data_IF_032314646880
#
_entry.id   IF_032314646880
#
_cell.length_a   1.000
_cell.length_b   1.000
_cell.length_c   1.000
_cell.angle_alpha   90.00
_cell.angle_beta   90.00
_cell.angle_gamma   90.00
#
_symmetry.space_group_name_H-M   'P 1'
#
loop_
_entity.id
_entity.type
_entity.pdbx_description
1 polymer ?
#
# COMPACT_ATOMS: atom_id res chain seq x y z
N UNK A 1 -0.78 19.76 -5.57
CA UNK A 1 1.10 20.02 -5.26
C UNK A 1 1.90 19.14 -5.10
N UNK A 2 1.68 18.04 -5.87
CA UNK A 2 2.43 17.04 -5.73
C UNK A 2 3.50 17.13 -7.23
N UNK A 3 3.14 18.41 -7.74
CA UNK A 3 4.27 18.55 -9.09
C UNK A 3 5.65 20.20 -8.54
N UNK A 4 5.07 20.44 -7.46
CA UNK A 4 5.84 21.64 -7.12
C UNK A 4 7.04 20.67 -6.91
N UNK A 5 7.57 19.51 -7.09
CA UNK A 5 8.85 19.00 -6.86
C UNK A 5 9.31 18.34 -7.94
N UNK A 6 8.63 18.26 -9.01
CA UNK A 6 8.72 17.23 -10.41
C UNK A 6 9.67 18.09 -10.97
N UNK A 7 10.53 16.90 -11.55
CA UNK A 7 11.62 17.78 -12.18
C UNK A 7 11.38 17.45 -13.66
N UNK A 8 10.50 17.14 -14.06
CA UNK A 8 10.25 17.01 -15.59
C UNK A 8 10.39 15.49 -16.25
N UNK A 9 9.08 15.35 -16.75
CA UNK A 9 9.15 14.12 -17.67
C UNK A 9 9.90 13.49 -18.76
N UNK A 10 11.14 13.86 -18.89
CA UNK A 10 12.33 13.17 -18.83
C UNK A 10 13.49 12.30 -17.66
N UNK A 11 12.94 13.03 -16.53
CA UNK A 11 13.65 12.65 -15.63
C UNK A 11 12.19 11.36 -14.12
N UNK A 12 11.69 11.26 -15.11
CA UNK A 12 10.60 10.20 -14.40
C UNK A 12 9.88 9.33 -14.91
N UNK A 13 9.76 8.37 -14.55
CA UNK A 13 8.71 6.93 -15.27
C UNK A 13 7.56 6.70 -14.60
N UNK A 14 7.89 6.67 -13.00
CA UNK A 14 6.91 6.08 -12.11
C UNK A 14 6.61 7.35 -10.71
N UNK A 15 5.36 7.77 -10.88
CA UNK A 15 4.65 8.53 -9.87
C UNK A 15 4.28 7.65 -8.99
N UNK A 16 4.80 7.84 -7.63
CA UNK A 16 4.64 7.03 -6.22
C UNK A 16 4.07 7.73 -5.37
N UNK A 17 3.61 7.13 -3.91
CA UNK A 17 3.12 7.91 -2.97
C UNK A 17 3.63 6.63 -1.75
N UNK A 18 4.25 6.84 -0.58
CA UNK A 18 4.25 6.60 0.21
C UNK A 18 2.93 6.85 1.41
N UNK A 19 2.22 5.60 2.16
CA UNK A 19 0.99 5.61 2.52
C UNK A 19 0.98 4.27 3.71
N UNK A 20 0.95 4.69 5.08
CA UNK A 20 0.68 3.52 6.03
C UNK A 20 -0.21 4.02 6.72
N UNK A 21 -1.23 2.65 7.20
CA UNK A 21 -1.95 2.54 8.05
C UNK A 21 -1.36 2.93 9.49
N UNK A 22 -2.23 3.67 10.04
CA UNK A 22 -1.95 4.02 11.44
C UNK A 22 -3.25 3.97 12.91
N UNK A 23 -3.19 2.76 13.53
CA UNK A 23 -4.17 2.42 14.23
C UNK A 23 -4.79 3.34 15.52
N UNK A 24 -3.70 4.11 15.66
CA UNK A 24 -3.83 4.87 17.15
C UNK A 24 -4.92 4.94 17.92
N UNK A 25 -5.53 5.71 18.10
CA UNK A 25 -6.59 5.77 19.06
C UNK A 25 -7.86 5.67 19.00
N UNK A 26 -8.10 5.00 17.48
CA UNK A 26 -9.36 5.11 16.53
C UNK A 26 -9.79 3.37 16.16
N UNK A 27 -9.37 2.84 16.34
CA UNK A 27 -9.55 0.83 16.66
C UNK A 27 -9.10 0.57 15.08
N UNK A 28 -9.92 -0.84 14.77
CA UNK A 28 -8.82 -1.24 13.28
C UNK A 28 -9.95 -1.35 12.26
N UNK A 29 -11.08 -1.64 12.99
CA UNK A 29 -12.08 -0.61 11.39
C UNK A 29 -11.87 0.34 11.17
N UNK A 30 -12.25 1.66 11.62
CA UNK A 30 -12.08 3.32 11.82
C UNK A 30 -10.43 3.13 10.79
N UNK A 31 -9.57 3.09 11.60
CA UNK A 31 -7.98 3.21 11.21
C UNK A 31 -7.96 2.20 9.95
N UNK A 32 -8.32 1.01 9.44
CA UNK A 32 -8.47 0.84 8.30
C UNK A 32 -9.38 1.20 6.92
N UNK A 33 -10.39 1.57 7.29
CA UNK A 33 -11.48 2.31 6.39
C UNK A 33 -10.98 4.08 6.21
N UNK A 34 -9.69 4.68 6.93
CA UNK A 34 -8.82 5.73 6.95
C UNK A 34 -8.00 5.72 6.06
N UNK A 35 -7.21 4.36 6.00
CA UNK A 35 -6.31 4.09 5.61
C UNK A 35 -6.78 3.64 3.48
N UNK A 36 -7.34 3.30 3.95
CA UNK A 36 -8.08 2.95 2.25
C UNK A 36 -8.43 4.25 1.53
N UNK A 37 -9.31 4.69 1.95
CA UNK A 37 -9.78 6.25 1.68
C UNK A 37 -8.40 7.52 1.30
N UNK A 38 -7.37 7.22 1.94
CA UNK A 38 -6.26 7.93 1.96
C UNK A 38 -5.71 7.31 0.53
N UNK A 39 -5.44 6.36 0.56
CA UNK A 39 -4.83 5.33 -0.74
C UNK A 39 -5.56 5.61 -1.84
N UNK A 40 -6.93 5.58 -2.00
CA UNK A 40 -7.82 6.02 -3.19
C UNK A 40 -7.77 7.32 -3.48
N UNK A 41 -7.77 8.11 -3.02
CA UNK A 41 -7.88 9.49 -3.35
C UNK A 41 -6.10 10.24 -3.54
N UNK A 42 -5.31 9.64 -2.92
CA UNK A 42 -3.81 9.90 -3.68
C UNK A 42 -3.53 8.94 -5.08
N UNK A 43 -4.41 7.63 -5.25
CA UNK A 43 -4.22 6.89 -6.39
C UNK A 43 -5.06 7.77 -7.27
N UNK A 44 -6.15 8.26 -7.29
CA UNK A 44 -6.65 9.02 -8.09
C UNK A 44 -5.83 10.23 -8.44
N UNK A 45 -5.44 10.98 -7.80
CA UNK A 45 -4.63 11.96 -7.85
C UNK A 45 -3.38 11.45 -8.97
N UNK A 46 -2.72 10.59 -8.50
CA UNK A 46 -1.49 9.88 -9.15
C UNK A 46 -1.81 9.37 -10.77
N UNK A 47 -3.15 8.61 -11.07
CA UNK A 47 -3.60 8.28 -11.88
C UNK A 47 -4.03 9.51 -13.00
N UNK A 48 -4.45 10.03 -12.53
CA UNK A 48 -4.73 11.72 -13.63
C UNK A 48 -3.70 12.38 -13.84
N UNK A 49 -2.39 12.19 -12.83
CA UNK A 49 -1.18 13.01 -13.33
C UNK A 49 0.14 12.01 -14.65
N UNK A 50 -0.62 10.67 -14.04
CA UNK A 50 0.27 9.56 -14.94
C UNK A 50 -0.27 9.64 -16.47
N UNK A 51 -1.71 9.40 -16.28
CA UNK A 51 -2.03 9.68 -17.87
C UNK A 51 -2.04 10.89 -18.51
N UNK A 52 -1.66 12.13 -17.83
CA UNK A 52 -1.37 13.78 -18.16
C UNK A 52 0.12 13.18 -18.64
N UNK A 53 0.84 12.60 -17.62
CA UNK A 53 2.43 12.35 -18.29
C UNK A 53 3.26 11.72 -18.99
N UNK A 54 1.95 10.65 -19.40
CA UNK A 54 2.42 9.30 -19.95
C UNK A 54 3.32 8.44 -18.89
N UNK A 55 3.02 8.17 -17.43
CA UNK A 55 3.85 7.46 -16.30
C UNK A 55 2.75 6.60 -16.07
N UNK A 56 3.91 5.70 -15.25
CA UNK A 56 3.26 4.39 -14.45
C UNK A 56 3.20 5.06 -13.14
N UNK A 57 2.10 4.39 -12.63
CA UNK A 57 1.64 4.41 -10.81
C UNK A 57 2.22 3.94 -9.64
N UNK A 58 2.74 3.67 -8.89
CA UNK A 58 2.49 2.82 -7.73
C UNK A 58 2.25 3.50 -6.09
N UNK A 59 2.41 2.39 -5.27
CA UNK A 59 2.57 2.53 -3.72
C UNK A 59 3.96 2.09 -3.48
N UNK A 60 4.42 3.37 -3.53
CA UNK A 60 6.17 2.79 -3.20
C UNK A 60 6.66 2.36 -1.96
N UNK A 61 6.04 2.27 -0.89
CA UNK A 61 5.78 2.35 0.49
C UNK A 61 4.23 2.24 0.82
N UNK A 62 3.80 0.69 2.08
CA UNK A 62 2.96 0.83 2.48
C UNK A 62 3.31 -0.13 3.78
N UNK A 63 1.79 -0.53 4.66
CA UNK A 63 2.17 -1.60 5.74
C UNK A 63 1.54 -0.85 7.01
N UNK A 64 1.04 -2.01 7.62
CA UNK A 64 0.93 -1.83 8.93
C UNK A 64 1.52 -2.29 9.85
N UNK A 65 2.29 -1.44 10.58
CA UNK A 65 3.23 -1.98 11.56
C UNK A 65 2.99 -2.98 12.95
N UNK A 66 3.43 -4.06 12.83
CA UNK A 66 2.80 -5.56 13.74
C UNK A 66 1.55 -6.30 13.51
N UNK A 67 1.24 -5.50 12.26
CA UNK A 67 -0.05 -6.27 11.90
C UNK A 67 -1.07 -6.94 12.88
N UNK A 68 -1.65 -5.94 13.12
CA UNK A 68 -2.77 -6.38 13.98
C UNK A 68 -4.25 -6.00 14.04
N UNK A 69 -4.14 -5.86 12.54
CA UNK A 69 -5.39 -6.21 11.96
C UNK A 69 -5.65 -7.16 10.96
N UNK A 70 -5.89 -8.40 11.62
CA UNK A 70 -5.82 -9.69 10.75
C UNK A 70 -6.61 -9.45 9.28
N UNK A 71 -7.70 -8.76 8.82
CA UNK A 71 -7.71 -8.81 7.35
C UNK A 71 -7.60 -7.77 6.94
N UNK A 72 -5.95 -7.23 7.19
CA UNK A 72 -5.69 -5.84 6.59
C UNK A 72 -5.06 -5.96 5.29
N UNK A 73 -5.00 -7.37 4.65
CA UNK A 73 -4.67 -7.39 3.39
C UNK A 73 -5.80 -7.59 2.03
N UNK A 74 -6.69 -8.72 3.18
CA UNK A 74 -7.60 -8.45 2.53
C UNK A 74 -8.94 -7.32 2.11
N UNK A 75 -9.02 -6.57 3.10
CA UNK A 75 -10.09 -5.90 3.46
C UNK A 75 -9.75 -4.32 3.80
N UNK A 76 -8.31 -4.36 3.74
CA UNK A 76 -7.37 -3.04 3.94
C UNK A 76 -7.08 -2.12 2.29
N UNK A 77 -5.68 -3.19 2.11
CA UNK A 77 -4.83 -2.77 1.33
C UNK A 77 -5.65 -3.15 -0.05
N UNK A 78 -5.79 -4.61 -0.64
CA UNK A 78 -6.65 -5.34 -1.49
C UNK A 78 -7.66 -4.15 -2.22
N UNK A 79 -8.92 -3.49 -1.30
CA UNK A 79 -9.77 -2.54 -2.03
C UNK A 79 -9.54 -0.90 -2.38
N UNK A 80 -8.00 -0.71 -1.24
CA UNK A 80 -7.43 0.28 -1.73
C UNK A 80 -6.90 0.63 -3.42
N UNK A 81 -6.24 -0.79 -3.82
CA UNK A 81 -5.44 -0.62 -5.04
C UNK A 81 -6.04 -1.59 -5.66
N UNK A 82 -7.38 -2.24 -6.00
CA UNK A 82 -7.78 -3.01 -7.16
C UNK A 82 -8.14 -2.30 -8.41
N UNK A 83 -8.68 -1.23 -8.15
CA UNK A 83 -9.18 -0.37 -9.18
C UNK A 83 -8.43 0.51 -9.93
N UNK A 84 -7.03 0.67 -9.48
CA UNK A 84 -5.68 1.42 -9.98
C UNK A 84 -4.97 0.56 -10.86
N UNK A 85 -4.46 1.38 -12.15
CA UNK A 85 -3.42 0.41 -12.75
C UNK A 85 -1.92 0.68 -11.81
N UNK A 86 -2.44 0.26 -10.66
CA UNK A 86 -0.70 0.18 -10.12
C UNK A 86 0.60 -0.88 -10.20
N UNK A 87 1.13 -0.16 -10.60
CA UNK A 87 3.25 -0.84 -11.56
C UNK A 87 3.51 -1.91 -9.89
N UNK A 88 3.31 -1.87 -9.24
CA UNK A 88 3.64 -2.07 -7.99
C UNK A 88 3.20 -1.77 -6.90
N UNK A 89 3.33 -2.63 -5.39
CA UNK A 89 3.40 -2.01 -4.10
C UNK A 89 4.16 -2.91 -3.16
N UNK A 90 4.95 -1.56 -2.68
CA UNK A 90 5.89 -2.35 -1.79
C UNK A 90 5.51 -2.28 -0.11
N UNK A 91 5.24 -3.50 0.46
CA UNK A 91 4.86 -3.59 1.84
C UNK A 91 6.39 -3.29 2.74
N UNK A 92 6.98 -2.61 3.70
CA UNK A 92 7.73 -2.39 4.72
C UNK A 92 8.35 -3.38 4.50
N UNK A 93 9.50 -3.70 5.38
CA UNK A 93 10.65 -4.40 5.58
C UNK A 93 10.49 -4.85 7.16
N UNK A 94 10.49 -6.35 7.33
CA UNK A 94 10.34 -6.84 8.99
C UNK A 94 11.83 -6.66 9.47
N UNK A 95 12.11 -5.70 10.04
CA UNK A 95 13.63 -5.11 11.68
C UNK A 95 14.01 -6.97 11.52
N UNK A 96 15.06 -7.18 12.11
CA UNK A 96 15.71 -8.32 12.21
C UNK A 96 16.42 -7.91 13.92
N UNK A 97 16.27 -6.79 13.90
CA UNK A 97 17.56 -5.81 15.58
C UNK A 97 15.51 -5.31 16.24
N UNK A 98 14.86 -5.13 15.44
CA UNK A 98 13.83 -4.17 16.16
C UNK A 98 12.42 -5.44 16.60
N UNK A 99 12.07 -5.78 17.55
CA UNK A 99 10.75 -6.33 18.07
C UNK A 99 9.53 -5.45 17.57
N UNK A 100 8.51 -6.17 16.87
CA UNK A 100 7.34 -5.29 17.24
C UNK A 100 7.43 -4.30 15.17
N UNK A 101 8.72 -4.54 14.63
CA UNK A 101 8.61 -3.41 13.89
C UNK A 101 8.71 -4.40 12.60
N UNK A 102 7.45 -5.18 11.98
CA UNK A 102 7.33 -5.92 10.99
C UNK A 102 6.37 -5.48 9.80
N UNK A 103 6.03 -6.04 8.71
CA UNK A 103 4.90 -5.34 8.10
C UNK A 103 4.60 -6.66 7.20
N UNK A 104 5.46 -7.06 6.85
CA UNK A 104 4.41 -9.04 6.32
C UNK A 104 4.57 -9.85 7.33
N UNK A 105 3.93 -10.89 7.22
CA UNK A 105 3.73 -12.29 8.13
C UNK A 105 4.84 -12.92 7.43
N UNK A 106 4.94 -14.26 8.11
CA UNK A 106 5.61 -15.29 7.92
C UNK A 106 5.26 -16.77 8.54
N UNK A 107 5.80 -17.80 7.78
CA UNK A 107 5.27 -19.23 8.22
C UNK A 107 4.37 -19.09 9.82
N UNK A 108 3.58 -19.55 10.55
CA UNK A 108 3.13 -20.09 11.23
C UNK A 108 2.67 -18.46 12.00
N UNK A 109 2.76 -16.99 11.51
CA UNK A 109 2.00 -15.89 12.14
C UNK A 109 0.58 -15.82 12.22
N UNK A 110 -0.28 -15.66 12.66
CA UNK A 110 -1.29 -15.85 13.33
C UNK A 110 -2.54 -15.11 11.78
N UNK A 111 -1.68 -13.66 11.52
CA UNK A 111 -2.46 -13.67 10.42
C UNK A 111 -2.30 -13.67 8.91
N UNK A 112 -1.28 -14.83 8.83
CA UNK A 112 -0.97 -15.42 7.70
C UNK A 112 -1.79 -16.10 6.76
N UNK A 113 -3.14 -16.35 7.14
CA UNK A 113 -3.87 -16.36 6.00
C UNK A 113 -4.74 -15.51 5.12
N UNK A 114 -4.92 -14.50 6.00
CA UNK A 114 -5.26 -13.35 5.15
C UNK A 114 -4.06 -13.11 4.03
N UNK A 115 -3.06 -12.55 4.64
CA UNK A 115 -2.10 -12.30 3.32
C UNK A 115 -1.84 -13.50 2.36
N UNK A 116 -2.31 -14.92 2.69
CA UNK A 116 -2.46 -16.00 1.41
C UNK A 116 -3.85 -15.88 0.53
N UNK A 117 -4.93 -15.40 1.20
CA UNK A 117 -5.94 -15.03 0.44
C UNK A 117 -5.67 -13.47 -0.75
N UNK A 118 -4.88 -12.86 -0.03
CA UNK A 118 -4.54 -11.85 -0.89
C UNK A 118 -3.96 -12.31 -2.02
N UNK A 119 -2.84 -13.05 -2.04
CA UNK A 119 -1.99 -13.06 -2.77
C UNK A 119 -2.19 -14.64 -4.18
N UNK A 120 -3.47 -14.74 -3.50
CA UNK A 120 -4.33 -15.93 -4.46
C UNK A 120 -5.09 -14.95 -5.23
N UNK A 121 -5.31 -13.84 -5.09
CA UNK A 121 -6.39 -12.75 -5.93
C UNK A 121 -5.39 -13.01 -7.44
N UNK A 122 -6.27 -13.17 -8.48
CA UNK A 122 -5.54 -12.92 -10.07
C UNK A 122 -4.87 -12.02 -10.76
N UNK A 123 -4.85 -10.60 -9.83
CA UNK A 123 -4.17 -9.78 -10.06
C UNK A 123 -3.07 -9.28 -9.21
N UNK A 124 -3.00 -10.55 -8.30
CA UNK A 124 -1.40 -10.06 -7.37
C UNK A 124 -0.19 -11.13 -7.77
N UNK A 125 0.30 -10.24 -8.02
CA UNK A 125 1.82 -10.61 -8.39
C UNK A 125 2.97 -10.98 -7.34
N UNK A 126 3.22 -12.15 -6.49
CA UNK A 126 4.87 -12.03 -5.53
C UNK A 126 5.92 -11.73 -6.42
N UNK A 127 6.98 -11.02 -6.03
CA UNK A 127 8.21 -10.54 -6.59
C UNK A 127 9.44 -10.96 -5.56
#
# INVERSE_FOLDING_TARGET
MFLQRYPGDEFVDILATDIYEYVGPFGLEEARVRFGQQVREMLTTLNSLATEHHKLIALSETGLEGLPDPVWWTEGLYPAIQDFPVTYVLTWRNAHDKPGHFYAPWEGFEGSADFKEFCEKEDIVLL
#
